data_IF_250645857978
#
_entry.id   IF_250645857978
#
_cell.length_a   1.000
_cell.length_b   1.000
_cell.length_c   1.000
_cell.angle_alpha   90.00
_cell.angle_beta   90.00
_cell.angle_gamma   90.00
#
_symmetry.space_group_name_H-M   'P 1'
#
loop_
_entity.id
_entity.type
_entity.pdbx_description
1 polymer ?
#
# COMPACT_ATOMS: atom_id res chain seq x y z
N UNK A 1 -55.99 18.26 -2.70
CA UNK A 1 -55.34 18.27 -3.83
C UNK A 1 -54.59 19.40 -3.89
N UNK A 2 -53.13 19.27 -3.97
CA UNK A 2 -52.34 20.12 -3.71
C UNK A 2 -51.23 19.74 -4.44
N UNK A 3 -50.71 20.28 -5.77
CA UNK A 3 -49.41 19.61 -6.68
C UNK A 3 -49.12 20.75 -6.05
N UNK A 4 -47.64 20.35 -6.36
CA UNK A 4 -46.50 20.88 -6.14
C UNK A 4 -45.58 20.74 -7.09
N UNK A 5 -45.30 21.42 -8.42
CA UNK A 5 -44.27 21.31 -9.09
C UNK A 5 -42.75 21.88 -8.63
N UNK A 6 -41.90 21.13 -8.50
CA UNK A 6 -40.83 21.19 -8.42
C UNK A 6 -40.07 21.53 -9.31
N UNK A 7 -39.94 22.69 -10.47
CA UNK A 7 -38.74 23.05 -11.24
C UNK A 7 -37.09 22.98 -10.66
N UNK A 8 -36.19 21.83 -10.96
CA UNK A 8 -35.42 21.78 -11.12
C UNK A 8 -34.48 22.45 -12.57
N UNK A 9 -34.24 23.82 -12.21
CA UNK A 9 -33.05 24.25 -13.18
C UNK A 9 -31.64 23.79 -13.12
N UNK A 10 -31.58 23.00 -14.17
CA UNK A 10 -29.68 22.54 -14.53
C UNK A 10 -29.41 23.77 -14.32
N UNK A 11 -28.06 23.96 -14.06
CA UNK A 11 -27.13 24.88 -14.27
C UNK A 11 -26.34 24.26 -15.80
N UNK A 12 -26.30 25.12 -17.03
CA UNK A 12 -25.98 25.25 -18.08
C UNK A 12 -23.87 25.50 -17.74
N UNK A 13 -23.22 24.82 -17.86
CA UNK A 13 -22.17 24.59 -18.24
C UNK A 13 -21.26 24.94 -19.11
N UNK A 14 -20.29 26.48 -18.97
CA UNK A 14 -19.73 26.99 -20.24
C UNK A 14 -18.71 26.06 -20.96
N UNK A 15 -18.50 26.09 -22.07
CA UNK A 15 -17.76 25.31 -22.59
C UNK A 15 -16.61 25.75 -22.91
N UNK A 16 -16.38 26.97 -22.77
CA UNK A 16 -15.05 27.86 -22.82
C UNK A 16 -14.08 27.99 -22.20
N UNK A 17 -13.42 27.03 -21.48
CA UNK A 17 -12.10 27.10 -20.55
C UNK A 17 -11.00 26.01 -21.57
N UNK A 18 -10.97 26.22 -22.69
CA UNK A 18 -9.92 25.57 -23.45
C UNK A 18 -8.52 26.60 -23.19
N UNK A 19 -8.45 26.78 -22.00
CA UNK A 19 -6.92 27.42 -21.49
C UNK A 19 -6.14 26.58 -22.27
N UNK A 20 -4.83 27.05 -23.16
CA UNK A 20 -4.14 26.13 -23.73
C UNK A 20 -2.90 26.11 -21.92
N UNK A 21 -2.31 25.14 -21.90
CA UNK A 21 -1.38 24.77 -21.26
C UNK A 21 0.09 25.06 -22.25
N UNK A 22 1.11 26.23 -22.20
CA UNK A 22 2.58 25.63 -22.79
C UNK A 22 3.30 24.35 -22.41
N UNK A 23 3.45 23.83 -23.14
CA UNK A 23 4.33 22.32 -23.11
C UNK A 23 5.60 22.67 -22.39
N UNK A 24 6.16 23.08 -21.39
CA UNK A 24 7.67 23.08 -20.98
C UNK A 24 8.09 21.72 -20.96
N UNK A 25 8.83 21.67 -22.29
CA UNK A 25 10.11 20.81 -22.10
C UNK A 25 11.12 21.11 -21.54
N UNK A 26 11.50 20.23 -20.29
CA UNK A 26 12.60 21.01 -19.66
C UNK A 26 14.00 19.91 -20.25
N UNK A 27 14.46 19.97 -20.75
CA UNK A 27 15.59 19.17 -21.51
C UNK A 27 16.85 19.01 -20.24
N UNK A 28 16.80 18.27 -19.43
CA UNK A 28 17.95 17.69 -18.55
C UNK A 28 18.96 16.78 -18.94
N UNK A 29 20.57 17.79 -18.87
CA UNK A 29 21.64 16.89 -19.92
C UNK A 29 22.03 16.45 -18.81
N UNK A 30 22.31 15.27 -19.32
CA UNK A 30 23.20 13.87 -19.07
C UNK A 30 24.54 14.24 -18.58
N UNK A 31 25.53 14.26 -17.10
CA UNK A 31 26.54 14.36 -16.97
C UNK A 31 26.81 12.96 -16.83
N UNK A 32 27.71 12.49 -17.34
CA UNK A 32 28.32 11.28 -17.41
C UNK A 32 29.65 11.61 -16.55
N UNK A 33 29.18 10.83 -15.86
CA UNK A 33 30.40 11.20 -14.44
C UNK A 33 30.63 9.01 -14.58
N UNK A 34 31.94 8.37 -15.10
CA UNK A 34 32.72 7.64 -15.27
C UNK A 34 33.02 7.09 -14.31
N UNK A 35 32.88 6.49 -12.79
CA UNK A 35 33.37 6.47 -11.87
C UNK A 35 34.20 4.56 -12.13
N UNK A 36 35.45 4.81 -12.18
CA UNK A 36 36.41 3.64 -12.42
C UNK A 36 36.28 3.07 -11.20
N UNK A 37 35.64 2.27 -10.62
CA UNK A 37 36.00 1.75 -9.38
C UNK A 37 36.67 -0.20 -9.73
N UNK A 38 37.78 -0.19 -9.23
CA UNK A 38 38.76 -1.37 -9.19
C UNK A 38 38.38 -2.36 -8.55
N UNK A 39 37.30 -3.26 -9.27
CA UNK A 39 36.82 -4.48 -8.79
C UNK A 39 38.04 -5.32 -7.69
N UNK A 40 38.02 -5.69 -6.68
CA UNK A 40 38.78 -6.02 -6.13
C UNK A 40 38.00 -8.06 -5.95
N UNK A 41 39.33 -8.47 -6.26
CA UNK A 41 39.48 -9.90 -6.54
C UNK A 41 38.25 -10.71 -5.46
N UNK A 42 37.35 -11.27 -6.05
CA UNK A 42 36.30 -12.30 -5.08
C UNK A 42 37.11 -13.14 -4.16
N UNK A 43 37.19 -12.95 -2.84
CA UNK A 43 38.23 -13.72 -1.67
C UNK A 43 36.88 -15.32 -2.11
N UNK A 44 38.24 -16.15 -2.18
CA UNK A 44 36.68 -17.39 -1.99
C UNK A 44 36.97 -17.23 -0.64
N UNK A 45 35.08 -18.02 -0.36
CA UNK A 45 34.99 -18.24 1.14
C UNK A 45 35.47 -19.68 1.15
N UNK A 46 36.27 -20.12 1.90
CA UNK A 46 36.75 -21.20 2.91
C UNK A 46 34.92 -22.03 2.78
N UNK A 47 34.51 -22.76 2.46
CA UNK A 47 33.12 -23.24 3.10
C UNK A 47 33.18 -24.36 3.79
N UNK A 48 32.81 -24.32 4.95
CA UNK A 48 32.45 -25.55 5.90
C UNK A 48 33.19 -26.78 5.07
N UNK A 49 33.96 -27.78 5.81
CA UNK A 49 34.72 -28.89 5.07
C UNK A 49 33.29 -30.03 5.64
N UNK A 50 33.12 -30.67 4.54
CA UNK A 50 32.39 -32.14 4.43
C UNK A 50 32.32 -32.64 5.55
N UNK A 51 33.26 -32.95 6.40
CA UNK A 51 33.04 -33.17 8.02
C UNK A 51 32.68 -32.67 9.19
N UNK A 52 32.31 -31.59 8.74
CA UNK A 52 31.58 -30.15 9.65
C UNK A 52 29.96 -30.52 8.91
N UNK A 53 29.61 -30.97 8.11
CA UNK A 53 28.31 -31.29 7.58
C UNK A 53 27.54 -32.55 8.50
N UNK A 54 28.21 -33.67 8.98
CA UNK A 54 27.87 -34.39 9.32
C UNK A 54 27.97 -34.45 10.53
N UNK A 55 27.98 -34.12 11.68
CA UNK A 55 27.92 -33.53 13.43
C UNK A 55 26.50 -33.22 13.43
N UNK A 56 25.59 -32.18 12.73
CA UNK A 56 24.35 -31.79 12.89
C UNK A 56 23.42 -33.06 13.17
N UNK A 57 23.27 -33.64 14.54
CA UNK A 57 22.58 -34.35 15.07
C UNK A 57 20.84 -33.91 14.07
N UNK A 58 20.50 -34.86 13.62
CA UNK A 58 18.98 -34.91 13.12
C UNK A 58 17.96 -35.31 13.93
N UNK A 59 18.35 -35.50 15.19
CA UNK A 59 16.81 -35.29 16.27
C UNK A 59 16.91 -34.14 17.37
N UNK A 60 17.22 -33.19 16.62
CA UNK A 60 16.75 -31.87 17.22
C UNK A 60 15.71 -31.27 16.36
N UNK A 61 14.71 -32.02 16.59
CA UNK A 61 13.14 -31.38 15.70
C UNK A 61 12.74 -29.76 16.02
N UNK A 62 13.38 -28.78 15.82
CA UNK A 62 13.36 -27.59 15.86
C UNK A 62 11.61 -27.24 16.55
N UNK A 63 11.61 -27.01 17.41
CA UNK A 63 10.13 -26.81 18.20
C UNK A 63 9.77 -25.82 17.31
N UNK A 64 8.63 -25.79 16.34
CA UNK A 64 7.97 -25.21 15.81
C UNK A 64 7.58 -23.68 16.29
N UNK A 65 8.41 -22.39 16.07
CA UNK A 65 8.83 -21.47 16.25
C UNK A 65 7.35 -20.73 16.72
N UNK A 66 7.28 -20.35 17.44
CA UNK A 66 5.75 -19.86 17.97
C UNK A 66 5.67 -19.08 17.14
N UNK A 67 4.01 -19.67 17.07
CA UNK A 67 3.16 -18.58 15.56
C UNK A 67 3.28 -17.42 16.10
N UNK A 68 3.73 -16.14 14.91
CA UNK A 68 3.67 -15.07 15.51
C UNK A 68 2.27 -14.29 16.11
N UNK A 69 2.16 -13.76 17.34
CA UNK A 69 1.21 -13.28 17.85
C UNK A 69 0.04 -13.04 17.09
N UNK A 70 -1.33 -13.18 17.09
CA UNK A 70 -2.28 -12.75 16.48
C UNK A 70 -2.05 -11.26 16.28
N UNK A 71 -1.81 -11.09 14.73
CA UNK A 71 -1.68 -9.55 14.11
C UNK A 71 -2.88 -8.53 14.20
N UNK A 72 -3.49 -8.78 15.62
CA UNK A 72 -4.48 -8.43 16.22
C UNK A 72 -4.96 -7.40 16.82
N UNK A 73 -3.61 -6.74 16.21
CA UNK A 73 -3.27 -4.89 17.07
C UNK A 73 -3.16 -4.21 16.41
N UNK A 74 -3.72 -4.36 14.89
CA UNK A 74 -3.68 -3.43 13.86
C UNK A 74 -5.14 -2.29 14.23
N UNK A 75 -4.63 -0.93 13.71
CA UNK A 75 -6.12 -0.03 13.71
C UNK A 75 -6.30 0.53 12.48
N UNK A 76 -7.37 0.74 11.58
CA UNK A 76 -7.43 1.61 10.36
C UNK A 76 -7.60 3.22 10.51
N UNK A 77 -7.33 3.74 10.02
CA UNK A 77 -7.51 6.00 9.92
C UNK A 77 -7.80 6.09 8.87
N UNK A 78 -8.45 6.89 8.18
CA UNK A 78 -8.37 7.13 7.11
C UNK A 78 -8.08 9.14 7.17
N UNK A 79 -8.01 9.44 6.32
CA UNK A 79 -7.33 11.33 6.50
C UNK A 79 -6.95 11.70 5.05
N UNK A 80 -7.65 12.87 4.89
CA UNK A 80 -7.66 13.67 3.62
C UNK A 80 -5.87 13.50 3.41
N UNK A 81 -5.60 14.34 2.46
CA UNK A 81 -4.60 14.02 1.97
C UNK A 81 -4.50 14.75 0.75
N UNK A 82 -3.02 15.90 0.31
CA UNK A 82 -3.01 16.44 -0.93
C UNK A 82 -2.40 15.01 -1.63
N UNK A 83 -2.29 14.37 -3.11
CA UNK A 83 -1.93 13.87 -3.79
C UNK A 83 -2.27 14.13 -5.12
N UNK A 84 -1.48 13.78 -6.43
CA UNK A 84 -1.90 14.33 -7.96
C UNK A 84 -2.27 12.60 -8.02
N UNK A 85 -2.28 11.51 -7.76
CA UNK A 85 -2.21 10.12 -8.55
C UNK A 85 -2.77 9.26 -6.96
N UNK A 86 -3.64 8.41 -7.28
CA UNK A 86 -3.59 7.11 -6.21
C UNK A 86 -4.51 6.10 -6.33
N UNK A 87 -4.62 4.76 -5.93
CA UNK A 87 -4.85 3.78 -6.76
C UNK A 87 -6.46 3.73 -7.03
N UNK A 88 -7.25 3.09 -7.76
CA UNK A 88 -8.48 2.76 -8.42
C UNK A 88 -8.89 1.54 -7.27
N UNK A 89 -8.40 1.12 -6.86
CA UNK A 89 -9.33 -0.21 -5.87
C UNK A 89 -9.02 -1.35 -7.22
N UNK A 90 -8.32 -1.24 -7.96
CA UNK A 90 -8.42 -2.48 -8.88
C UNK A 90 -6.98 -2.69 -9.19
N UNK A 91 -5.85 -2.41 -8.59
CA UNK A 91 -4.43 -1.84 -8.43
C UNK A 91 -4.06 -1.20 -9.56
N UNK A 92 -4.66 -0.28 -10.38
CA UNK A 92 -4.19 0.86 -11.23
C UNK A 92 -3.65 2.26 -10.28
N UNK A 93 -2.82 2.80 -10.56
CA UNK A 93 -2.61 4.00 -10.58
C UNK A 93 -3.47 5.27 -11.21
N UNK A 94 -3.87 5.78 -11.24
CA UNK A 94 -4.87 6.66 -11.45
C UNK A 94 -4.59 8.28 -11.03
N UNK A 95 -4.59 9.40 -11.85
CA UNK A 95 -4.97 10.75 -11.41
C UNK A 95 -6.21 10.58 -10.15
N UNK A 96 -5.64 11.73 -8.92
CA UNK A 96 -6.54 11.55 -7.93
C UNK A 96 -7.65 12.70 -7.41
N UNK A 97 -8.89 12.95 -7.89
CA UNK A 97 -9.76 13.91 -8.14
C UNK A 97 -9.94 14.08 -6.55
N UNK A 98 -10.19 13.20 -5.84
CA UNK A 98 -10.30 13.12 -4.34
C UNK A 98 -9.87 11.90 -3.35
N UNK A 99 -7.94 12.20 -3.29
CA UNK A 99 -7.38 11.05 -2.63
C UNK A 99 -7.61 11.47 -1.49
N UNK A 100 -7.39 10.15 -0.88
CA UNK A 100 -7.70 9.63 0.76
C UNK A 100 -6.57 8.51 1.21
N UNK A 101 -6.10 8.88 2.51
CA UNK A 101 -5.09 7.94 2.80
C UNK A 101 -5.89 6.78 3.81
N UNK A 102 -5.55 5.49 3.61
CA UNK A 102 -5.94 4.46 4.66
C UNK A 102 -4.83 4.13 5.30
N UNK A 103 -4.46 4.60 6.72
CA UNK A 103 -3.42 4.02 7.35
C UNK A 103 -3.87 3.36 7.84
N UNK A 104 -3.37 2.09 8.11
CA UNK A 104 -2.88 1.10 8.49
C UNK A 104 -2.03 0.94 9.84
N UNK A 105 -2.04 1.25 11.23
CA UNK A 105 -1.32 1.64 12.23
C UNK A 105 -1.09 0.32 13.20
N UNK A 106 -0.11 0.07 13.29
CA UNK A 106 0.34 -1.12 14.50
C UNK A 106 1.28 -0.56 15.37
N UNK A 107 1.12 -0.65 16.62
CA UNK A 107 1.75 0.02 18.20
C UNK A 107 3.40 -1.06 17.73
N UNK A 108 3.24 -2.20 17.58
CA UNK A 108 4.15 -3.32 17.84
C UNK A 108 5.22 -3.06 16.57
N UNK A 109 4.81 -2.14 16.01
CA UNK A 109 5.48 -2.16 14.42
C UNK A 109 4.91 -3.21 12.90
N UNK A 110 5.20 -2.95 12.15
CA UNK A 110 5.36 -4.61 10.86
C UNK A 110 5.95 -5.13 11.01
N UNK A 111 5.82 -6.23 11.41
CA UNK A 111 6.64 -7.71 11.02
C UNK A 111 7.17 -7.68 9.16
N UNK A 112 8.75 -7.54 9.33
CA UNK A 112 9.47 -7.78 7.85
C UNK A 112 9.24 -8.78 7.32
N UNK A 113 8.18 -9.25 6.79
CA UNK A 113 7.62 -10.05 5.70
C UNK A 113 8.27 -10.49 4.31
N UNK A 114 8.92 -11.28 3.87
CA UNK A 114 8.91 -11.48 2.45
C UNK A 114 7.96 -10.88 1.34
N UNK A 115 7.33 -11.10 2.18
CA UNK A 115 5.56 -10.66 1.24
C UNK A 115 5.27 -9.32 1.34
N UNK A 116 4.41 -8.96 0.13
CA UNK A 116 4.08 -7.32 -0.14
C UNK A 116 2.82 -7.75 0.98
N UNK A 117 2.36 -6.91 1.47
CA UNK A 117 0.71 -6.36 2.14
C UNK A 117 0.28 -5.90 0.82
N UNK A 118 -1.28 -6.24 0.64
CA UNK A 118 -2.26 -5.87 0.03
C UNK A 118 -3.44 -5.87 1.00
N UNK A 119 -3.94 -4.19 1.18
CA UNK A 119 -5.30 -3.98 1.53
C UNK A 119 -6.57 -4.31 1.17
N UNK A 120 -7.58 -4.84 1.21
CA UNK A 120 -8.71 -5.09 0.57
C UNK A 120 -9.59 -4.38 1.21
N UNK A 121 -10.83 -3.41 0.37
CA UNK A 121 -11.80 -3.32 1.30
C UNK A 121 -12.79 -3.19 0.66
N UNK A 122 -13.69 -4.20 1.17
CA UNK A 122 -15.22 -5.27 -0.05
C UNK A 122 -14.42 -6.04 -0.86
N UNK A 123 -14.71 -5.83 -2.12
CA UNK A 123 -14.36 -6.09 -3.40
C UNK A 123 -12.97 -4.99 -4.37
N UNK A 124 -12.78 -4.10 -3.72
CA UNK A 124 -11.52 -3.51 -3.79
C UNK A 124 -10.01 -3.75 -3.46
N UNK A 125 -9.05 -3.49 -3.90
CA UNK A 125 -7.77 -4.29 -3.53
C UNK A 125 -6.80 -3.27 -3.68
N UNK A 126 -5.86 -3.10 -3.29
CA UNK A 126 -4.88 -1.72 -3.07
C UNK A 126 -3.62 -2.29 -2.80
N UNK A 127 -2.41 -2.35 -3.56
CA UNK A 127 -1.25 -3.48 -3.14
C UNK A 127 0.06 -2.21 -3.25
N UNK A 128 0.23 -0.72 -3.49
CA UNK A 128 1.02 0.37 -3.82
C UNK A 128 0.96 0.79 -1.98
N UNK A 129 1.65 0.83 -1.49
CA UNK A 129 1.85 1.33 -0.14
C UNK A 129 3.46 1.64 0.15
N UNK A 130 3.18 3.15 1.33
CA UNK A 130 4.15 3.73 1.90
C UNK A 130 4.17 3.32 3.62
N UNK A 131 5.73 3.76 3.45
CA UNK A 131 6.29 3.54 5.04
C UNK A 131 5.87 4.92 5.26
N UNK A 132 5.25 5.65 6.15
CA UNK A 132 5.65 6.98 6.63
C UNK A 132 5.74 6.96 7.84
N UNK A 133 5.69 5.91 8.81
CA UNK A 133 6.38 5.15 9.93
C UNK A 133 6.42 4.41 9.86
N UNK A 134 7.04 3.65 11.27
CA UNK A 134 7.52 2.03 11.17
C UNK A 134 6.20 1.16 11.96
N UNK A 135 5.42 2.04 12.56
CA UNK A 135 4.35 1.70 12.95
C UNK A 135 3.04 1.67 12.00
N UNK A 136 3.39 2.41 10.54
CA UNK A 136 2.43 2.65 9.53
C UNK A 136 2.28 2.37 8.35
N UNK A 137 1.47 1.98 8.04
CA UNK A 137 1.61 1.23 6.04
C UNK A 137 -0.06 1.93 5.51
N UNK A 138 0.24 3.24 4.75
CA UNK A 138 -0.02 3.76 4.08
C UNK A 138 -0.62 3.37 2.61
N UNK A 139 -1.54 3.43 2.51
CA UNK A 139 -2.51 2.90 0.95
C UNK A 139 -3.33 4.41 0.80
N UNK A 140 -3.13 4.80 -0.91
CA UNK A 140 -3.70 5.90 -1.20
C UNK A 140 -4.99 5.58 -2.30
N UNK A 141 -5.89 5.83 -1.78
CA UNK A 141 -7.56 5.86 -3.00
C UNK A 141 -7.40 7.28 -3.86
N UNK A 142 -7.82 7.21 -4.93
CA UNK A 142 -7.58 8.11 -5.87
C UNK A 142 -8.88 8.77 -5.76
N UNK A 143 -9.86 8.38 -5.43
CA UNK A 143 -11.70 8.84 -4.80
C UNK A 143 -12.21 7.99 -3.68
N UNK A 144 -12.07 8.96 -2.60
CA UNK A 144 -12.44 8.93 -1.69
C UNK A 144 -14.78 8.28 -1.42
N UNK A 145 -14.76 8.37 -2.73
CA UNK A 145 -16.61 8.77 -3.44
C UNK A 145 -16.80 7.07 -4.09
N UNK A 146 -15.27 6.48 -4.13
CA UNK A 146 -15.54 4.68 -4.71
C UNK A 146 -15.56 3.82 -3.71
N UNK A 147 -15.08 4.44 -2.62
CA UNK A 147 -14.72 3.41 -1.03
C UNK A 147 -16.30 2.99 -0.38
N UNK A 148 -16.13 1.97 -0.54
CA UNK A 148 -17.98 1.21 -0.22
C UNK A 148 -17.48 1.41 1.74
N UNK A 149 -18.72 2.33 2.15
CA UNK A 149 -18.15 2.85 3.20
C UNK A 149 -18.60 1.58 4.53
N UNK A 150 -19.57 0.54 4.47
CA UNK A 150 -19.79 -0.36 5.52
C UNK A 150 -19.40 -1.47 5.03
N UNK A 151 -17.98 -1.67 3.78
CA UNK A 151 -17.43 -2.88 3.38
C UNK A 151 -16.58 -3.01 4.34
N UNK A 152 -16.34 -5.02 4.99
CA UNK A 152 -15.19 -5.03 5.36
C UNK A 152 -13.67 -4.50 5.08
N UNK A 153 -12.95 -4.56 5.91
CA UNK A 153 -11.38 -4.15 5.66
C UNK A 153 -10.50 -4.95 5.70
N UNK A 154 -9.34 -5.41 5.55
CA UNK A 154 -8.58 -6.42 5.65
C UNK A 154 -7.60 -6.39 4.93
N UNK A 155 -6.39 -6.87 5.76
CA UNK A 155 -4.67 -6.29 5.35
C UNK A 155 -4.40 -7.76 4.89
N UNK A 156 -3.78 -8.10 3.99
CA UNK A 156 -4.07 -9.13 3.19
C UNK A 156 -2.26 -9.68 3.04
N UNK A 157 -1.19 -10.47 3.64
CA UNK A 157 0.23 -10.96 3.27
C UNK A 157 0.29 -11.89 2.49
N UNK A 158 0.62 -11.60 1.20
CA UNK A 158 0.96 -12.89 0.30
C UNK A 158 -0.53 -13.40 -0.28
N UNK A 159 -0.15 -15.24 -0.33
CA UNK A 159 -1.12 -15.95 -0.71
C UNK A 159 -1.93 -16.27 0.05
N UNK A 160 -1.79 -16.07 1.27
CA UNK A 160 -1.66 -17.08 2.17
C UNK A 160 -2.86 -16.95 3.42
N UNK A 161 -4.17 -17.23 3.41
CA UNK A 161 -6.06 -17.26 4.36
C UNK A 161 -5.18 -16.90 5.49
N UNK A 162 -4.32 -17.60 6.08
CA UNK A 162 -4.00 -17.36 7.79
C UNK A 162 -3.41 -16.05 7.92
N UNK A 163 -2.63 -15.28 6.94
CA UNK A 163 -2.19 -14.25 6.86
C UNK A 163 -2.70 -13.34 6.62
N UNK A 164 -4.19 -12.97 6.79
CA UNK A 164 -5.22 -12.22 7.07
C UNK A 164 -5.33 -11.08 8.32
N UNK A 165 -5.43 -10.18 8.30
CA UNK A 165 -5.55 -9.04 9.59
C UNK A 165 -7.13 -8.42 9.40
N UNK A 166 -7.96 -8.74 9.93
CA UNK A 166 -9.42 -7.89 10.07
C UNK A 166 -9.10 -6.53 10.52
N UNK A 167 -9.23 -5.22 9.68
CA UNK A 167 -9.86 -4.24 10.13
C UNK A 167 -11.05 -3.36 10.54
N UNK A 168 -11.95 -4.19 10.93
CA UNK A 168 -13.38 -3.44 11.05
C UNK A 168 -13.79 -2.97 9.30
N UNK A 169 -14.42 -1.73 9.83
CA UNK A 169 -15.17 -1.08 8.09
C UNK A 169 -14.42 0.26 8.21
N UNK A 170 -14.89 0.64 6.66
CA UNK A 170 -14.36 2.45 6.57
C UNK A 170 -14.86 3.18 7.75
N UNK A 171 -16.74 2.95 7.79
CA UNK A 171 -17.33 3.84 8.86
C UNK A 171 -16.48 3.56 9.86
N UNK A 172 -16.19 2.87 11.01
CA UNK A 172 -15.61 2.79 11.89
C UNK A 172 -14.22 3.86 11.85
N UNK A 173 -13.62 3.93 11.02
CA UNK A 173 -12.47 4.53 10.73
C UNK A 173 -12.39 5.70 10.37
N UNK A 174 -13.23 6.39 10.61
CA UNK A 174 -13.75 8.07 10.17
C UNK A 174 -13.33 8.56 11.56
N UNK A 175 -12.54 9.50 11.43
CA UNK A 175 -12.88 10.42 13.23
C UNK A 175 -13.94 11.30 13.86
#
# INVERSE_FOLDING_TARGET
>A
MRTFHFGTALPVIPEDMRAAFPLAVLLVAAACATSDEATPAPSTPSGPTRAELEAVDPATDPEPAPMPRALTDATLRLSAIDADEGEDGRGALVAAPDPIALDVERDAGWPGRAEDPSLHVGGLRFERYAFPAVTTLRFVAADQGALPMDAPVELHWGDDADATVALGTLSEARP
#
